data_IF_803991256419
#
_entry.id   IF_803991256419
#
_cell.length_a   1.000
_cell.length_b   1.000
_cell.length_c   1.000
_cell.angle_alpha   90.00
_cell.angle_beta   90.00
_cell.angle_gamma   90.00
#
_symmetry.space_group_name_H-M   'P 1'
#
loop_
_entity.id
_entity.type
_entity.pdbx_description
1 polymer ?
#
# COMPACT_ATOMS: atom_id res chain seq x y z
N UNK A 1 -29.29 -8.09 47.89
CA UNK A 1 -29.63 -7.89 46.68
C UNK A 1 -27.77 -8.05 46.14
N UNK A 2 -28.10 -9.01 45.46
CA UNK A 2 -26.97 -9.10 44.40
C UNK A 2 -27.21 -8.48 43.61
N UNK A 3 -26.28 -7.33 42.96
CA UNK A 3 -25.69 -6.75 41.79
C UNK A 3 -25.13 -7.97 40.84
N UNK A 4 -25.63 -8.33 39.85
CA UNK A 4 -24.98 -9.03 38.64
C UNK A 4 -24.35 -7.74 37.82
N UNK A 5 -22.98 -7.57 37.28
CA UNK A 5 -22.60 -7.41 36.84
C UNK A 5 -22.36 -7.97 35.55
N UNK A 6 -23.08 -7.17 34.49
CA UNK A 6 -23.03 -8.05 32.61
C UNK A 6 -21.86 -7.53 32.26
N UNK A 7 -20.66 -8.28 32.23
CA UNK A 7 -19.59 -8.29 31.36
C UNK A 7 -20.07 -7.72 29.65
N UNK A 8 -20.11 -6.40 29.48
CA UNK A 8 -19.83 -6.41 28.11
C UNK A 8 -18.88 -6.81 27.10
N UNK A 9 -18.61 -7.62 26.94
CA UNK A 9 -17.22 -8.27 25.69
C UNK A 9 -17.63 -7.17 24.79
N UNK A 10 -16.99 -6.37 24.80
CA UNK A 10 -16.84 -5.59 23.14
C UNK A 10 -15.91 -6.34 22.22
N UNK A 11 -16.51 -6.86 21.10
CA UNK A 11 -16.06 -7.36 20.21
C UNK A 11 -15.06 -6.65 19.47
N UNK A 12 -13.59 -6.59 19.65
CA UNK A 12 -12.77 -6.14 18.96
C UNK A 12 -12.85 -6.74 17.69
N UNK A 13 -13.30 -5.57 16.27
CA UNK A 13 -13.04 -6.24 15.20
C UNK A 13 -11.86 -6.23 14.71
N UNK A 14 -11.36 -7.90 14.88
CA UNK A 14 -10.73 -8.55 14.08
C UNK A 14 -10.40 -7.88 12.83
N UNK A 15 -9.27 -6.51 12.63
CA UNK A 15 -8.90 -6.47 11.06
C UNK A 15 -8.78 -7.64 10.11
N UNK A 16 -9.61 -8.14 9.15
CA UNK A 16 -9.62 -9.39 9.15
C UNK A 16 -8.35 -9.63 7.85
N UNK A 17 -7.30 -9.94 8.16
CA UNK A 17 -5.92 -10.06 7.44
C UNK A 17 -6.16 -11.08 6.72
N UNK A 18 -5.67 -11.48 5.72
CA UNK A 18 -5.37 -12.69 4.09
C UNK A 18 -4.08 -13.39 5.32
N UNK A 19 -4.32 -14.48 5.02
CA UNK A 19 -3.45 -15.19 5.04
C UNK A 19 -2.37 -15.40 3.97
N UNK A 20 -1.11 -15.09 4.48
CA UNK A 20 0.02 -14.98 3.62
C UNK A 20 0.15 -16.32 2.42
N UNK A 21 -0.19 -16.66 1.01
CA UNK A 21 -0.60 -17.95 0.83
C UNK A 21 1.68 -18.42 0.02
N UNK A 22 1.55 -19.72 0.25
CA UNK A 22 2.91 -20.09 0.11
C UNK A 22 4.12 -19.61 -0.61
N UNK A 23 3.29 -18.99 -1.74
CA UNK A 23 4.23 -18.74 -3.27
C UNK A 23 4.64 -17.36 -2.90
N UNK A 24 3.75 -16.44 -2.34
CA UNK A 24 4.31 -14.87 -1.37
C UNK A 24 4.93 -15.11 -0.64
N UNK A 25 5.11 -15.97 0.59
CA UNK A 25 5.66 -16.62 1.61
C UNK A 25 7.16 -16.36 1.07
N UNK A 26 7.39 -17.44 0.19
CA UNK A 26 8.95 -17.84 -0.31
C UNK A 26 9.16 -16.77 -1.37
N UNK A 27 8.22 -16.10 -1.81
CA UNK A 27 9.03 -14.79 -2.39
C UNK A 27 9.25 -13.95 -1.75
N UNK A 28 8.64 -13.16 -0.58
CA UNK A 28 9.09 -12.35 1.37
C UNK A 28 10.40 -13.18 1.05
N UNK A 29 10.60 -14.40 1.36
CA UNK A 29 11.32 -14.82 2.07
C UNK A 29 13.02 -14.77 1.29
N UNK A 30 12.62 -14.73 0.15
CA UNK A 30 14.03 -15.36 -0.88
C UNK A 30 14.20 -13.95 -1.50
N UNK A 31 13.31 -12.62 -1.18
CA UNK A 31 13.74 -10.91 -1.50
C UNK A 31 14.32 -10.44 -0.18
N UNK A 32 14.19 -10.80 0.69
CA UNK A 32 14.48 -10.03 1.94
C UNK A 32 15.55 -9.99 2.17
N UNK A 33 16.70 -10.44 1.62
CA UNK A 33 17.89 -10.47 2.12
C UNK A 33 18.22 -10.92 0.46
N UNK A 34 19.80 -10.06 0.42
CA UNK A 34 20.65 -9.90 -0.88
C UNK A 34 20.36 -8.83 -1.51
N UNK A 35 20.64 -8.45 -2.73
CA UNK A 35 20.34 -7.56 -3.82
C UNK A 35 19.41 -7.36 -5.04
N UNK A 36 18.55 -6.48 -5.15
CA UNK A 36 17.96 -6.72 -6.44
C UNK A 36 19.08 -6.40 -7.64
N UNK A 37 18.60 -7.55 -8.42
CA UNK A 37 19.13 -7.75 -9.75
C UNK A 37 19.10 -7.15 -11.13
N UNK A 38 17.26 -7.02 -11.04
CA UNK A 38 17.18 -5.77 -12.18
C UNK A 38 16.71 -4.61 -11.29
N UNK A 39 17.10 -3.90 -11.47
CA UNK A 39 16.98 -2.76 -10.85
C UNK A 39 16.43 -1.88 -12.00
N UNK A 40 15.11 -1.58 -11.67
CA UNK A 40 14.21 -0.51 -12.65
C UNK A 40 14.66 0.92 -12.41
N UNK A 41 15.07 1.08 -11.32
CA UNK A 41 15.39 2.71 -10.51
C UNK A 41 16.10 2.23 -9.13
N UNK A 42 16.60 3.30 -9.02
CA UNK A 42 17.95 3.15 -8.08
C UNK A 42 17.88 5.18 -7.50
N UNK A 43 18.83 4.69 -5.88
CA UNK A 43 18.78 5.98 -5.19
C UNK A 43 17.38 6.66 -4.32
N UNK A 44 16.72 6.09 -4.31
CA UNK A 44 15.39 6.54 -3.20
C UNK A 44 15.73 6.30 -2.00
N UNK A 45 15.16 7.14 -0.64
CA UNK A 45 14.98 6.91 -0.04
C UNK A 45 13.50 6.46 0.55
N UNK A 46 13.60 6.36 2.17
CA UNK A 46 12.17 5.59 2.84
C UNK A 46 11.96 6.56 3.99
N UNK A 47 11.51 8.25 3.29
CA UNK A 47 11.30 9.18 4.19
C UNK A 47 12.43 9.12 5.06
N UNK A 48 13.97 8.31 5.62
CA UNK A 48 15.25 8.46 6.47
C UNK A 48 16.07 8.36 5.50
N UNK A 49 17.28 8.38 6.35
CA UNK A 49 18.67 7.40 6.14
C UNK A 49 18.97 7.76 4.70
N UNK A 50 20.04 6.92 4.07
CA UNK A 50 20.65 7.36 3.12
C UNK A 50 20.10 6.04 2.13
N UNK A 51 20.01 6.74 0.69
CA UNK A 51 19.29 6.72 -0.85
C UNK A 51 19.40 5.11 -0.71
N UNK A 52 19.04 4.37 -0.29
CA UNK A 52 19.40 2.68 -0.54
C UNK A 52 18.53 2.00 -1.17
N UNK A 53 17.06 2.58 -1.38
CA UNK A 53 15.84 1.88 -2.37
C UNK A 53 16.06 1.98 -3.40
N UNK A 54 14.94 1.02 -4.15
CA UNK A 54 15.26 0.77 -5.72
C UNK A 54 13.80 0.28 -5.92
N UNK A 55 13.16 0.47 -7.10
CA UNK A 55 12.55 -0.19 -7.72
C UNK A 55 13.00 -1.96 -8.60
N UNK A 56 12.33 -2.68 -8.15
CA UNK A 56 13.10 -3.81 -8.66
C UNK A 56 11.90 -4.69 -9.06
N UNK A 57 12.75 -5.47 -10.34
CA UNK A 57 12.04 -6.01 -11.63
C UNK A 57 12.40 -7.77 -11.10
N UNK A 58 12.82 -8.28 -10.25
CA UNK A 58 13.63 -9.79 -10.04
C UNK A 58 12.06 -10.58 -10.17
N UNK A 59 11.14 -10.31 -10.01
CA UNK A 59 9.57 -10.97 -9.63
C UNK A 59 9.18 -10.69 -11.19
N UNK A 60 9.04 -12.32 -11.73
CA UNK A 60 8.83 -12.16 -12.83
C UNK A 60 6.97 -11.27 -13.11
N UNK A 61 6.40 -10.19 -13.97
CA UNK A 61 5.36 -9.98 -13.59
C UNK A 61 5.12 -9.05 -12.66
N UNK A 62 6.07 -8.42 -11.53
CA UNK A 62 6.08 -7.37 -10.51
C UNK A 62 7.25 -6.47 -10.82
N UNK A 63 6.57 -5.68 -10.05
CA UNK A 63 7.51 -4.26 -9.49
C UNK A 63 7.76 -3.83 -8.02
N UNK A 64 8.49 -4.24 -7.75
CA UNK A 64 8.48 -4.09 -5.95
C UNK A 64 9.88 -3.17 -5.14
N UNK A 65 9.01 -2.43 -4.58
CA UNK A 65 10.32 -2.11 -3.85
C UNK A 65 11.51 -2.79 -2.72
N UNK A 66 12.56 -2.54 -2.48
CA UNK A 66 13.43 -3.24 -2.06
C UNK A 66 14.93 -2.23 -1.79
N UNK A 67 15.84 -2.87 -1.20
CA UNK A 67 16.70 -1.83 -0.64
C UNK A 67 18.23 -2.87 -0.35
N UNK A 68 19.04 -2.55 -1.11
CA UNK A 68 20.06 -3.67 -0.95
C UNK A 68 21.24 -3.20 -0.12
N UNK A 69 20.80 -2.05 0.49
CA UNK A 69 21.49 -1.25 1.90
C UNK A 69 21.43 -2.71 3.12
N UNK A 70 22.23 -2.51 3.96
CA UNK A 70 22.20 -3.59 4.83
C UNK A 70 22.11 -5.21 4.69
N UNK A 71 22.49 -6.00 3.45
CA UNK A 71 22.30 -7.21 3.25
C UNK A 71 20.82 -7.29 2.56
N UNK A 72 20.28 -6.37 2.67
CA UNK A 72 18.88 -6.90 1.80
C UNK A 72 17.69 -6.38 3.01
N UNK A 73 16.88 -5.76 2.32
CA UNK A 73 15.65 -5.15 3.50
C UNK A 73 14.90 -4.80 2.53
N UNK A 74 13.42 -4.57 3.09
CA UNK A 74 11.96 -4.15 2.57
C UNK A 74 11.87 -2.25 2.86
N UNK A 75 10.48 -1.69 2.68
CA UNK A 75 10.68 -0.78 2.88
C UNK A 75 9.77 -0.78 4.67
N UNK A 76 10.15 0.92 5.06
CA UNK A 76 8.99 0.82 6.35
C UNK A 76 7.47 1.41 5.45
N UNK A 77 6.90 1.84 6.07
CA UNK A 77 5.53 2.36 6.22
C UNK A 77 4.98 3.83 6.54
N UNK A 78 5.39 5.10 5.65
CA UNK A 78 5.04 6.12 6.02
C UNK A 78 3.64 6.29 5.60
N UNK A 79 2.57 7.14 6.20
CA UNK A 79 1.41 7.49 6.08
C UNK A 79 1.27 8.95 5.16
N UNK A 80 0.43 8.35 4.18
CA UNK A 80 -0.25 9.37 3.01
C UNK A 80 -1.53 9.93 3.22
N UNK A 81 -2.08 11.10 3.37
CA UNK A 81 -3.39 11.06 3.85
C UNK A 81 -4.01 11.75 2.39
N UNK A 82 -3.04 11.96 1.60
CA UNK A 82 -3.89 12.57 0.20
C UNK A 82 -5.31 12.31 -0.24
N UNK A 83 -5.77 12.91 -0.76
CA UNK A 83 -7.15 13.13 -1.43
C UNK A 83 -8.08 13.70 -0.79
N UNK A 84 -9.51 13.10 -0.80
CA UNK A 84 -10.93 13.48 0.09
C UNK A 84 -10.66 13.04 1.70
N UNK A 85 -10.84 14.45 1.99
CA UNK A 85 -11.38 14.20 3.55
C UNK A 85 -9.56 14.05 4.33
N UNK A 86 -8.72 14.77 3.70
CA UNK A 86 -7.36 14.40 3.98
C UNK A 86 -7.28 15.09 5.35
N UNK A 87 -8.12 15.21 6.31
CA UNK A 87 -8.08 16.45 7.47
C UNK A 87 -8.96 15.38 8.65
N UNK A 88 -9.17 14.40 8.07
CA UNK A 88 -10.47 13.13 8.64
C UNK A 88 -9.88 12.75 9.36
N UNK A 89 -10.33 12.14 10.75
CA UNK A 89 -9.59 10.94 11.58
C UNK A 89 -8.46 10.84 11.72
N UNK A 90 -7.37 10.11 11.62
CA UNK A 90 -6.24 9.86 11.99
C UNK A 90 -5.42 10.77 10.90
N UNK A 91 -6.01 11.24 9.85
CA UNK A 91 -5.01 11.87 9.60
C UNK A 91 -5.12 13.57 9.95
N UNK A 92 -5.77 13.91 11.41
CA UNK A 92 -6.27 14.72 11.41
C UNK A 92 -4.74 15.83 11.78
N UNK A 93 -3.68 15.16 12.32
CA UNK A 93 -2.17 15.66 12.33
C UNK A 93 -1.33 16.08 11.52
N UNK A 94 -1.72 15.25 9.79
CA UNK A 94 -0.91 15.46 8.92
C UNK A 94 -0.28 16.94 8.69
N UNK A 95 0.90 16.98 8.63
CA UNK A 95 1.52 18.28 8.24
C UNK A 95 1.37 18.93 6.51
N UNK A 96 1.78 17.59 5.69
CA UNK A 96 1.76 17.37 4.31
C UNK A 96 1.22 17.59 3.34
N UNK A 97 0.04 16.60 3.83
CA UNK A 97 -1.14 16.14 3.17
C UNK A 97 -1.90 17.10 2.00
N UNK A 98 -2.31 16.96 0.71
CA UNK A 98 -2.47 17.32 -0.11
C UNK A 98 -3.85 16.75 -0.41
N UNK A 99 -4.62 18.12 -1.33
CA UNK A 99 -6.93 17.68 -1.23
C UNK A 99 -6.89 16.64 -2.29
N UNK A 100 -5.71 16.34 -2.77
CA UNK A 100 -5.96 15.20 -4.43
C UNK A 100 -4.90 14.17 -4.03
N UNK A 101 -5.08 12.91 -4.74
CA UNK A 101 -4.13 11.80 -4.90
C UNK A 101 -4.04 12.00 -6.28
N UNK A 102 -2.58 12.24 -7.00
CA UNK A 102 -2.34 11.63 -8.18
C UNK A 102 -3.44 11.11 -9.48
N UNK A 103 -4.02 10.17 -8.73
CA UNK A 103 -5.45 9.84 -10.16
C UNK A 103 -6.84 10.26 -9.41
N UNK A 104 -6.96 11.63 -9.29
CA UNK A 104 -8.07 12.32 -8.67
C UNK A 104 -9.23 11.64 -10.45
N UNK A 105 -8.48 12.40 -11.40
CA UNK A 105 -8.61 12.94 -12.66
C UNK A 105 -9.55 11.27 -13.12
N UNK A 106 -8.67 10.04 -13.19
CA UNK A 106 -8.89 8.86 -13.34
C UNK A 106 -10.18 7.95 -12.79
N UNK A 107 -10.19 8.71 -10.89
CA UNK A 107 -11.33 8.37 -10.22
C UNK A 107 -12.62 9.01 -10.64
N UNK A 108 -12.69 10.06 -11.39
CA UNK A 108 -14.33 11.10 -11.92
C UNK A 108 -14.33 10.42 -12.72
N UNK A 109 -13.33 9.84 -14.01
CA UNK A 109 -13.60 9.15 -15.47
C UNK A 109 -14.06 8.45 -15.13
N UNK A 110 -13.98 6.93 -13.97
CA UNK A 110 -14.72 6.14 -13.72
C UNK A 110 -16.51 6.23 -13.32
N UNK A 111 -16.65 7.38 -12.70
CA UNK A 111 -17.94 7.83 -12.19
C UNK A 111 -18.42 6.99 -11.30
N UNK A 112 -17.63 7.04 -10.16
CA UNK A 112 -18.06 5.68 -9.31
C UNK A 112 -18.97 6.36 -8.19
N UNK A 113 -18.98 7.49 -7.76
CA UNK A 113 -19.74 8.11 -6.84
C UNK A 113 -19.11 8.92 -5.47
N UNK A 114 -17.67 8.71 -6.38
CA UNK A 114 -16.12 9.56 -5.18
C UNK A 114 -15.75 10.36 -6.13
N UNK A 115 -15.17 11.51 -5.76
CA UNK A 115 -14.45 12.40 -6.29
C UNK A 115 -12.69 12.63 -6.34
N UNK A 116 -12.58 11.58 -5.21
CA UNK A 116 -10.92 11.52 -5.01
C UNK A 116 -11.31 10.26 -4.07
N UNK A 117 -9.71 9.02 -3.92
CA UNK A 117 -9.97 8.87 -2.49
C UNK A 117 -9.58 9.32 -1.53
N UNK A 118 -10.20 8.72 -0.43
CA UNK A 118 -10.17 9.06 0.79
C UNK A 118 -9.50 8.35 2.05
N UNK A 119 -7.97 8.50 2.23
CA UNK A 119 -7.26 8.21 2.81
C UNK A 119 -7.67 7.16 4.34
N UNK A 120 -8.80 7.48 4.77
CA UNK A 120 -9.39 6.57 5.72
C UNK A 120 -10.47 5.27 5.38
N UNK A 121 -10.59 5.31 4.22
CA UNK A 121 -11.86 4.59 3.65
C UNK A 121 -11.05 3.51 2.57
N UNK A 122 -9.82 4.37 1.56
CA UNK A 122 -9.23 3.51 0.65
C UNK A 122 -8.28 2.62 1.10
N UNK A 123 -7.66 1.69 1.08
CA UNK A 123 -6.39 1.61 0.94
C UNK A 123 -5.85 1.86 -0.63
N UNK A 124 -4.61 2.70 -0.62
CA UNK A 124 -4.07 2.23 -1.23
C UNK A 124 -2.52 2.52 -1.01
N UNK A 125 -1.70 2.45 -2.67
CA UNK A 125 -0.31 2.59 -1.51
C UNK A 125 0.22 3.95 -2.82
N UNK A 126 1.03 4.76 -2.14
CA UNK A 126 1.90 5.76 -2.57
C UNK A 126 3.09 4.67 -3.80
N UNK A 127 3.33 4.95 -5.16
CA UNK A 127 4.21 3.76 -6.12
C UNK A 127 4.64 4.52 -6.92
N UNK A 128 5.78 4.96 -7.33
CA UNK A 128 6.39 5.77 -8.18
C UNK A 128 6.51 7.38 -7.84
N UNK A 129 7.40 8.12 -8.50
CA UNK A 129 8.15 9.12 -8.10
C UNK A 129 8.61 10.27 -9.08
N UNK A 130 7.71 11.37 -8.96
CA UNK A 130 8.00 12.38 -10.32
C UNK A 130 8.62 13.90 -9.08
N UNK A 131 8.47 14.68 -10.09
CA UNK A 131 8.92 16.36 -9.11
C UNK A 131 10.31 16.31 -9.45
N UNK A 132 10.69 15.41 -8.80
CA UNK A 132 12.39 15.09 -8.33
C UNK A 132 13.08 13.56 -9.26
N UNK A 133 14.42 13.80 -8.79
CA UNK A 133 15.59 13.06 -9.34
C UNK A 133 15.65 12.02 -7.94
N UNK A 134 16.16 10.84 -7.97
CA UNK A 134 15.64 10.00 -9.36
C UNK A 134 14.08 10.32 -9.30
N UNK A 135 13.37 9.89 -10.51
CA UNK A 135 11.99 9.67 -10.49
C UNK A 135 11.87 8.14 -11.03
N UNK A 136 10.72 7.85 -10.78
CA UNK A 136 9.99 6.69 -11.61
C UNK A 136 8.59 6.36 -11.56
N UNK A 137 8.54 6.17 -13.34
CA UNK A 137 6.98 6.39 -13.52
C UNK A 137 6.73 4.43 -13.95
N UNK A 138 5.66 4.04 -13.07
CA UNK A 138 5.40 2.58 -12.93
C UNK A 138 4.72 2.91 -14.22
N UNK A 139 4.33 3.69 -15.28
CA UNK A 139 3.44 3.32 -16.58
C UNK A 139 4.43 2.75 -17.92
N UNK A 140 5.61 3.36 -17.10
CA UNK A 140 6.81 2.58 -18.43
C UNK A 140 7.25 1.13 -18.47
N UNK A 141 6.48 0.49 -16.97
CA UNK A 141 7.19 -0.56 -16.88
C UNK A 141 5.46 -1.46 -16.53
N UNK A 142 4.05 -0.79 -17.53
CA UNK A 142 3.07 -1.26 -17.72
C UNK A 142 1.78 -1.20 -16.61
N UNK A 143 2.55 -0.83 -15.38
CA UNK A 143 1.73 -0.30 -14.32
C UNK A 143 0.29 0.10 -14.96
N UNK A 144 -1.32 0.48 -14.42
CA UNK A 144 -1.87 1.38 -15.54
C UNK A 144 -2.67 2.09 -13.69
N UNK A 145 -3.07 3.34 -13.83
CA UNK A 145 -3.18 3.78 -12.12
C UNK A 145 -4.25 3.29 -11.90
N UNK A 146 -4.59 3.40 -10.44
CA UNK A 146 -5.49 2.51 -9.65
C UNK A 146 -5.33 1.36 -9.90
N UNK A 147 -4.69 0.35 -10.44
CA UNK A 147 -3.72 -1.06 -10.24
C UNK A 147 -4.26 -1.55 -9.02
N UNK A 148 -4.72 -2.54 -8.80
CA UNK A 148 -4.27 -3.57 -7.61
C UNK A 148 -3.46 -3.98 -7.23
N UNK A 149 -2.74 -3.72 -5.78
CA UNK A 149 -1.47 -3.60 -5.47
C UNK A 149 -1.48 -4.85 -4.49
N UNK A 150 -0.56 -5.55 -3.99
CA UNK A 150 -0.30 -6.53 -2.79
C UNK A 150 1.03 -5.48 -1.87
N UNK A 151 0.30 -6.25 -0.09
CA UNK A 151 1.49 -5.02 0.62
C UNK A 151 1.61 -6.71 1.43
N UNK A 152 2.68 -6.78 1.78
CA UNK A 152 3.13 -7.89 3.05
C UNK A 152 3.42 -7.01 3.89
N UNK A 153 3.09 -7.66 4.95
CA UNK A 153 3.25 -6.93 6.50
C UNK A 153 2.79 -8.19 7.26
N UNK A 154 3.74 -7.45 8.57
CA UNK A 154 2.69 -8.79 9.99
C UNK A 154 2.78 -10.13 9.46
N UNK A 155 3.20 -11.09 8.36
CA UNK A 155 3.21 -12.19 7.98
C UNK A 155 1.66 -12.32 7.46
N UNK A 156 1.08 -11.39 6.43
CA UNK A 156 -0.03 -11.54 6.38
C UNK A 156 0.01 -10.21 5.01
N UNK A 157 -0.89 -11.04 3.93
CA UNK A 157 -1.02 -10.09 2.47
C UNK A 157 -2.85 -9.08 2.98
N UNK A 158 -2.10 -7.98 2.36
CA UNK A 158 -3.42 -7.15 1.85
C UNK A 158 -3.74 -6.53 0.77
N UNK A 159 -4.41 -5.96 -0.16
CA UNK A 159 -4.50 -5.55 -1.16
C UNK A 159 -5.00 -3.67 -0.95
N UNK A 160 -4.72 -3.22 -1.60
CA UNK A 160 -4.90 -1.72 -2.07
C UNK A 160 -4.54 -1.48 -3.75
N UNK A 161 -4.89 0.20 -3.84
CA UNK A 161 -4.95 0.73 -5.52
C UNK A 161 -3.67 1.30 -5.34
N UNK A 162 -2.91 1.06 -6.48
CA UNK A 162 -2.13 1.94 -6.84
C UNK A 162 -2.86 3.64 -6.49
N UNK A 163 -2.53 4.26 -5.62
CA UNK A 163 -3.18 5.42 -5.50
C UNK A 163 -2.55 6.57 -5.86
N UNK A 164 -1.20 6.86 -5.54
CA UNK A 164 -0.99 7.98 -5.64
C UNK A 164 0.77 7.98 -6.26
N UNK A 165 1.39 9.07 -6.40
CA UNK A 165 2.83 8.96 -6.94
C UNK A 165 3.53 9.97 -5.86
N UNK A 166 4.35 9.59 -5.19
CA UNK A 166 5.40 10.76 -4.33
C UNK A 166 6.01 11.55 -5.34
N UNK A 167 5.82 13.27 -4.67
CA UNK A 167 6.26 14.52 -5.69
C UNK A 167 7.78 14.78 -4.88
N UNK A 168 8.33 13.46 -4.34
CA UNK A 168 9.86 13.58 -3.90
C UNK A 168 10.93 12.55 -4.44
N UNK A 169 11.49 12.14 -3.54
CA UNK A 169 12.11 10.57 -3.40
C UNK A 169 12.50 9.68 -2.78
N UNK A 170 11.25 9.91 -1.77
CA UNK A 170 10.92 8.65 -0.77
C UNK A 170 9.70 8.09 -1.19
N UNK A 171 10.28 6.42 -1.00
CA UNK A 171 9.40 5.29 -1.28
C UNK A 171 8.65 4.58 0.32
N UNK A 172 7.64 3.95 0.29
CA UNK A 172 7.40 3.04 1.26
C UNK A 172 5.90 4.01 1.97
N UNK A 173 5.52 4.66 1.13
CA UNK A 173 4.48 5.47 1.85
C UNK A 173 2.88 4.38 1.22
N UNK A 174 2.18 4.85 2.15
CA UNK A 174 0.38 4.12 2.04
C UNK A 174 -0.20 5.13 2.90
N UNK A 175 -1.46 4.92 2.05
CA UNK A 175 -3.02 5.14 2.93
C UNK A 175 -3.12 4.95 4.86
N UNK A 176 -3.74 5.52 5.12
CA UNK A 176 -3.36 6.01 7.08
C UNK A 176 -4.35 4.20 7.25
N UNK A 177 -5.80 3.84 6.53
CA UNK A 177 -6.24 3.06 6.28
C UNK A 177 -5.72 1.42 6.13
N UNK A 178 -4.56 1.44 4.95
CA UNK A 178 -3.52 0.29 4.85
C UNK A 178 -3.05 0.06 5.94
N UNK A 179 -2.71 1.21 6.44
CA UNK A 179 -1.50 0.99 7.76
C UNK A 179 -2.41 0.61 8.44
N UNK A 180 -3.38 1.03 9.23
CA UNK A 180 -3.78 0.14 10.05
C UNK A 180 -4.52 -1.00 10.07
N UNK A 181 -3.97 -1.64 9.47
CA UNK A 181 -5.25 -2.73 8.67
C UNK A 181 -3.45 -3.76 8.37
N UNK A 182 -2.49 -3.28 8.41
CA UNK A 182 -0.98 -3.48 8.40
C UNK A 182 -0.72 -3.93 10.43
N UNK A 183 -0.88 -3.03 10.93
CA UNK A 183 -0.46 -2.51 12.38
C UNK A 183 -1.20 -2.10 13.71
N UNK A 184 -2.25 -2.93 13.46
CA UNK A 184 -3.44 -2.03 14.02
C UNK A 184 -3.42 -1.73 15.59
N UNK A 185 -2.19 -2.19 16.09
CA UNK A 185 -1.61 -1.94 17.72
C UNK A 185 -0.64 -0.89 17.52
N UNK A 186 -0.15 -0.50 16.62
CA UNK A 186 0.82 0.58 16.58
C UNK A 186 0.54 2.01 16.48
N UNK A 187 -0.78 2.50 16.75
CA UNK A 187 -1.45 3.89 16.94
C UNK A 187 -0.97 4.76 15.61
N UNK A 188 -0.54 4.23 14.77
CA UNK A 188 -0.37 5.23 13.52
C UNK A 188 -1.28 6.08 13.34
N UNK A 189 -0.35 7.32 12.86
CA UNK A 189 -1.70 8.56 12.22
C UNK A 189 -0.62 9.85 11.30
N UNK A 190 -1.33 10.58 10.65
CA UNK A 190 -0.87 11.25 9.80
C UNK A 190 0.54 11.66 9.88
N UNK A 191 1.06 11.88 10.64
CA UNK A 191 2.25 11.93 11.19
C UNK A 191 3.29 11.55 11.58
N UNK A 192 3.08 10.09 11.92
CA UNK A 192 3.86 8.85 12.64
C UNK A 192 3.46 7.59 12.26
N UNK A 193 4.52 6.83 10.89
CA UNK A 193 4.17 5.59 10.64
C UNK A 193 4.71 4.54 11.04
N UNK A 194 5.12 3.27 10.08
CA UNK A 194 5.80 2.46 11.09
C UNK A 194 7.35 2.22 10.33
N UNK A 195 7.97 2.48 11.54
CA UNK A 195 9.61 2.41 11.00
C UNK A 195 10.16 0.68 10.61
N UNK A 196 9.86 -0.35 10.92
CA UNK A 196 10.42 -1.22 10.46
C UNK A 196 10.58 -1.38 8.65
N UNK A 197 11.15 -2.31 8.37
CA UNK A 197 12.14 -1.64 7.21
C UNK A 197 11.46 -3.92 6.57
N UNK A 198 10.24 -3.79 6.92
CA UNK A 198 9.59 -5.28 7.03
C UNK A 198 8.43 -5.38 5.41
N UNK A 199 8.02 -3.95 4.99
CA UNK A 199 6.82 -4.23 4.29
C UNK A 199 7.50 -4.22 2.70
N UNK A 200 6.63 -5.46 2.41
CA UNK A 200 6.90 -5.46 1.08
C UNK A 200 5.85 -4.89 0.16
N UNK A 201 5.96 -3.88 -0.82
CA UNK A 201 5.00 -3.31 -1.76
C UNK A 201 5.05 -4.30 -3.15
N UNK A 202 4.03 -4.82 -3.80
CA UNK A 202 3.92 -5.16 -5.15
C UNK A 202 3.13 -4.81 -6.18
N UNK A 203 3.31 -3.79 -7.31
CA UNK A 203 2.73 -3.54 -8.10
C UNK A 203 2.66 -4.35 -9.31
N UNK A 204 1.57 -4.85 -9.94
CA UNK A 204 1.19 -5.23 -10.73
C UNK A 204 1.04 -5.14 -12.70
N UNK A 205 1.63 -5.24 -13.76
CA UNK A 205 1.48 -5.15 -14.97
C UNK A 205 0.74 -5.09 -15.60
N UNK A 206 -0.19 -4.94 -16.24
CA UNK A 206 -1.21 -5.04 -17.28
C UNK A 206 -2.39 -5.01 -16.38
N UNK A 207 -3.79 -4.91 -17.67
CA UNK A 207 -5.07 -4.04 -17.39
C UNK A 207 -5.42 -5.55 -16.77
N UNK A 208 -4.89 -6.64 -16.36
CA UNK A 208 -5.54 -7.46 -15.50
C UNK A 208 -5.60 -7.07 -14.34
N UNK A 209 -4.67 -6.03 -13.60
CA UNK A 209 -4.47 -5.98 -12.32
C UNK A 209 -5.77 -4.23 -12.02
N UNK A 210 -6.46 -3.81 -13.16
CA UNK A 210 -6.89 -2.89 -12.94
C UNK A 210 -8.33 -3.12 -12.27
N UNK A 211 -8.63 -2.41 -11.33
CA UNK A 211 -10.05 -2.80 -10.64
C UNK A 211 -11.68 -2.80 -11.50
N UNK A 212 -11.98 -4.12 -11.21
CA UNK A 212 -13.16 -3.88 -12.08
C UNK A 212 -14.51 -3.34 -11.90
N UNK A 213 -15.65 -3.64 -12.92
CA UNK A 213 -16.65 -2.66 -12.33
C UNK A 213 -17.31 -2.97 -10.91
N UNK A 214 -16.82 -4.28 -10.51
CA UNK A 214 -17.60 -4.80 -9.14
C UNK A 214 -16.92 -4.02 -8.02
N UNK A 215 -15.78 -3.14 -8.34
CA UNK A 215 -15.06 -2.38 -7.16
C UNK A 215 -15.64 -1.72 -6.38
N UNK A 216 -15.77 -1.72 -5.07
CA UNK A 216 -16.88 -0.90 -4.01
C UNK A 216 -15.96 0.53 -3.68
N UNK A 217 -15.78 1.26 -4.83
CA UNK A 217 -15.13 2.78 -4.29
C UNK A 217 -16.31 3.84 -3.75
N UNK A 218 -17.55 3.37 -3.00
CA UNK A 218 -17.96 4.29 -2.26
C UNK A 218 -18.16 3.14 -0.86
N UNK A 219 -17.26 2.19 -0.68
CA UNK A 219 -17.18 1.68 0.31
C UNK A 219 -17.36 2.41 1.75
N UNK A 220 -17.72 2.13 2.64
CA UNK A 220 -17.65 2.73 4.04
C UNK A 220 -16.48 2.56 5.12
N UNK A 221 -15.64 1.79 4.67
CA UNK A 221 -14.47 1.35 5.45
C UNK A 221 -13.57 0.86 4.62
N UNK A 222 -12.40 0.50 5.12
CA UNK A 222 -11.10 -0.07 4.37
C UNK A 222 -11.08 -1.99 4.10
N UNK A 223 -11.64 -2.64 4.88
CA UNK A 223 -12.19 -3.37 4.87
C UNK A 223 -13.12 -4.34 3.55
N UNK A 224 -14.06 -3.27 3.53
CA UNK A 224 -15.12 -3.53 2.36
C UNK A 224 -14.60 -3.21 1.56
N UNK A 225 -13.59 -2.08 1.01
CA UNK A 225 -13.06 -1.96 -0.28
C UNK A 225 -12.11 -2.79 -0.31
N UNK A 226 -11.57 -3.32 0.39
CA UNK A 226 -10.25 -4.33 0.62
C UNK A 226 -10.79 -5.84 -0.01
N UNK A 227 -12.12 -5.96 0.24
CA UNK A 227 -12.97 -7.15 -0.01
C UNK A 227 -13.42 -7.09 -1.50
N UNK A 228 -13.25 -5.89 -1.78
CA UNK A 228 -14.07 -5.90 -3.13
C UNK A 228 -13.17 -6.22 -4.37
N UNK A 229 -11.82 -6.09 -4.19
CA UNK A 229 -10.79 -6.15 -4.88
C UNK A 229 -9.75 -7.54 -4.43
N UNK A 230 -10.18 -7.78 -3.78
CA UNK A 230 -9.45 -9.19 -3.17
C UNK A 230 -9.13 -10.54 -4.31
N UNK A 231 -10.49 -10.30 -5.10
CA UNK A 231 -10.30 -11.27 -6.13
C UNK A 231 -9.23 -11.64 -7.25
N UNK A 232 -9.19 -9.98 -7.44
CA UNK A 232 -8.19 -9.54 -8.39
C UNK A 232 -6.64 -9.69 -8.07
N UNK A 233 -6.39 -9.08 -6.93
CA UNK A 233 -5.51 -9.33 -6.24
C UNK A 233 -4.82 -10.75 -5.60
N UNK A 234 -5.90 -11.77 -5.62
CA UNK A 234 -6.32 -13.43 -5.44
C UNK A 234 -4.95 -13.66 -6.56
N UNK A 235 -5.68 -12.91 -7.84
CA UNK A 235 -5.64 -13.71 -9.26
C UNK A 235 -4.37 -12.93 -9.26
N UNK A 236 -3.50 -12.03 -9.07
CA UNK A 236 -2.11 -11.64 -9.67
C UNK A 236 -1.37 -12.09 -8.69
N UNK A 237 -1.44 -12.51 -7.74
CA UNK A 237 -0.46 -12.89 -6.40
C UNK A 237 -0.04 -14.28 -6.87
N UNK A 238 -1.64 -15.38 -7.22
CA UNK A 238 -1.29 -16.76 -7.56
C UNK A 238 -0.09 -16.80 -9.04
N UNK A 239 -0.72 -15.49 -9.82
CA UNK A 239 0.25 -15.51 -10.94
C UNK A 239 2.21 -15.45 -10.75
N UNK A 240 2.71 -15.26 -9.63
CA UNK A 240 4.01 -14.81 -9.29
C UNK A 240 4.55 -16.16 -8.62
N UNK A 241 5.61 -16.08 -9.11
CA UNK A 241 6.83 -17.68 -8.97
C UNK A 241 7.50 -16.92 -8.25
N UNK A 242 7.74 -17.70 -7.04
CA UNK A 242 9.29 -17.63 -6.29
C UNK A 242 10.43 -18.19 -6.54
#
# INVERSE_FOLDING_TARGET
MKYSLAALTVAASVASAYNLPDNLSKIYNNHKSGACSNKLASGFTDGSGPKTFEYCGDIKGAVFIHSSGNGGQYANMDIDCDGANRSGGKCANDPTGQGQTAFQSEIQALNVGIDDLDSNLHPYVVFGNEGRSPSFDPRKHGMEPLSVMAVVCNNQVFYGVWGDTNGETSVGEASISLADMCFPNEHLDGNSGHDQKDVLYIGFPGKAAVPSSSTKWNAGNAKAFEDSIKAVGDKLVAGLKA
#
